data_IF_548061928059
#
_entry.id   IF_548061928059
#
_cell.length_a   1.000
_cell.length_b   1.000
_cell.length_c   1.000
_cell.angle_alpha   90.00
_cell.angle_beta   90.00
_cell.angle_gamma   90.00
#
_symmetry.space_group_name_H-M   'P 1'
#
loop_
_entity.id
_entity.type
_entity.pdbx_description
1 polymer ?
#
# COMPACT_ATOMS: atom_id res chain seq x y z
N UNK A 1 -1.33 -26.65 4.96
CA UNK A 1 -1.85 -24.98 4.73
C UNK A 1 -0.56 -24.09 5.11
N UNK A 2 0.63 -24.83 5.32
CA UNK A 2 1.58 -23.22 5.42
C UNK A 2 2.32 -22.85 4.75
N UNK A 3 2.52 -24.33 3.10
CA UNK A 3 3.42 -24.52 2.14
C UNK A 3 3.02 -23.28 1.14
N UNK A 4 1.31 -23.66 1.35
CA UNK A 4 0.48 -22.66 -0.31
C UNK A 4 0.52 -21.78 0.31
N UNK A 5 0.82 -20.59 1.32
CA UNK A 5 0.70 -19.47 2.11
C UNK A 5 2.06 -18.75 1.76
N UNK A 6 3.17 -20.23 1.82
CA UNK A 6 4.62 -19.32 1.91
C UNK A 6 5.12 -19.34 0.27
N UNK A 7 4.55 -19.95 -0.30
CA UNK A 7 4.89 -20.10 -1.87
C UNK A 7 3.83 -19.28 -2.44
N UNK A 8 2.75 -19.05 -2.10
CA UNK A 8 1.63 -17.59 -2.61
C UNK A 8 2.26 -16.21 -2.29
N UNK A 9 3.19 -16.09 -0.74
CA UNK A 9 4.40 -14.87 -0.17
C UNK A 9 4.77 -14.86 -1.41
N UNK A 10 6.12 -15.29 -1.53
CA UNK A 10 7.05 -15.13 -2.66
C UNK A 10 6.76 -15.33 -3.87
N UNK A 11 5.56 -15.78 -4.91
CA UNK A 11 4.90 -14.95 -5.91
C UNK A 11 4.72 -13.17 -6.00
N UNK A 12 4.10 -13.00 -4.83
CA UNK A 12 3.83 -11.36 -4.86
C UNK A 12 4.95 -10.38 -4.44
N UNK A 13 6.48 -11.12 -3.47
CA UNK A 13 7.49 -10.88 -3.55
C UNK A 13 8.42 -10.72 -4.60
N UNK A 14 8.15 -12.03 -5.20
CA UNK A 14 8.94 -11.65 -6.69
C UNK A 14 8.24 -11.07 -8.22
N UNK A 15 6.96 -10.81 -7.88
CA UNK A 15 5.71 -9.76 -8.61
C UNK A 15 6.88 -8.51 -8.30
N UNK A 16 6.56 -8.30 -7.36
CA UNK A 16 7.03 -6.91 -6.58
C UNK A 16 8.20 -6.25 -6.97
N UNK A 17 8.97 -7.09 -6.95
CA UNK A 17 10.82 -7.05 -7.53
C UNK A 17 10.43 -6.61 -8.89
N UNK A 18 10.02 -7.37 -9.79
CA UNK A 18 9.69 -7.21 -11.16
C UNK A 18 9.26 -5.58 -11.38
N UNK A 19 7.89 -4.99 -10.79
CA UNK A 19 8.07 -3.99 -10.50
C UNK A 19 8.94 -2.55 -10.48
N UNK A 20 9.40 -2.85 -8.99
CA UNK A 20 10.85 -2.02 -8.79
C UNK A 20 11.65 -1.90 -9.53
N UNK A 21 12.20 -3.06 -10.38
CA UNK A 21 13.17 -2.58 -11.48
C UNK A 21 13.27 -2.08 -12.18
N UNK A 22 11.86 -2.48 -12.63
CA UNK A 22 11.12 -2.03 -14.18
C UNK A 22 10.80 0.16 -13.88
N UNK A 23 10.18 0.06 -12.93
CA UNK A 23 9.67 1.23 -12.73
C UNK A 23 10.98 2.05 -12.34
N UNK A 24 11.80 1.64 -11.44
CA UNK A 24 12.89 2.25 -11.53
C UNK A 24 14.08 2.72 -12.37
N UNK A 25 13.82 1.87 -13.16
CA UNK A 25 14.66 1.94 -15.02
C UNK A 25 14.16 3.08 -16.03
N UNK A 26 12.70 2.99 -15.63
CA UNK A 26 11.97 3.74 -16.81
C UNK A 26 10.90 4.66 -16.33
N UNK A 27 11.14 5.75 -16.43
CA UNK A 27 10.19 6.81 -15.66
C UNK A 27 8.75 6.68 -16.83
N UNK A 28 9.08 6.57 -18.14
CA UNK A 28 7.88 6.47 -18.76
C UNK A 28 6.65 5.31 -18.39
N UNK A 29 7.17 3.95 -18.23
CA UNK A 29 6.26 2.98 -17.37
C UNK A 29 6.02 3.59 -15.86
N UNK A 30 6.61 4.31 -15.27
CA UNK A 30 6.23 4.65 -13.73
C UNK A 30 4.79 5.74 -14.07
N UNK A 31 5.36 6.67 -15.27
CA UNK A 31 4.19 7.69 -15.71
C UNK A 31 3.30 6.95 -16.12
N UNK A 32 3.11 5.67 -17.01
CA UNK A 32 2.07 5.53 -17.53
C UNK A 32 1.01 4.72 -16.14
N UNK A 33 1.74 4.01 -15.01
CA UNK A 33 1.01 3.74 -14.07
C UNK A 33 0.37 4.52 -12.92
N UNK A 34 1.48 5.29 -12.98
CA UNK A 34 0.80 6.86 -11.91
C UNK A 34 -0.42 7.53 -12.77
N UNK A 35 -0.76 7.75 -13.94
CA UNK A 35 -1.79 8.21 -14.78
C UNK A 35 -2.78 7.01 -14.31
N UNK A 36 -2.80 6.02 -13.91
CA UNK A 36 -3.83 5.20 -13.41
C UNK A 36 -3.58 4.79 -12.43
N UNK A 37 -3.39 5.59 -11.32
CA UNK A 37 -3.72 5.69 -10.09
C UNK A 37 -4.86 5.85 -9.99
N UNK A 38 -5.49 4.80 -9.14
CA UNK A 38 -6.88 5.18 -9.27
C UNK A 38 -8.22 4.40 -9.91
N UNK A 39 -7.96 3.93 -11.08
CA UNK A 39 -8.37 3.06 -11.64
C UNK A 39 -8.37 1.40 -11.67
N UNK A 40 -9.22 0.44 -11.93
CA UNK A 40 -9.21 -1.14 -11.98
C UNK A 40 -8.50 -1.00 -13.69
N UNK A 41 -8.13 -2.57 -13.82
CA UNK A 41 -7.68 -3.14 -15.16
C UNK A 41 -8.65 -2.89 -16.13
N UNK A 42 -10.13 -2.75 -15.77
CA UNK A 42 -11.40 -2.71 -16.58
C UNK A 42 -11.37 -1.29 -17.45
N UNK A 43 -10.79 -0.17 -16.73
CA UNK A 43 -11.16 1.27 -16.48
C UNK A 43 -9.66 1.84 -17.11
N UNK A 44 -8.54 1.34 -17.28
CA UNK A 44 -7.23 1.59 -17.51
C UNK A 44 -7.30 1.62 -18.52
N UNK A 45 -5.68 2.75 -19.33
CA UNK A 45 -5.47 3.01 -20.65
C UNK A 45 -4.69 1.36 -20.84
N UNK A 46 -4.82 1.35 -22.10
CA UNK A 46 -4.81 -0.24 -22.82
C UNK A 46 -2.57 -0.42 -22.61
N UNK A 47 -1.81 0.62 -22.46
CA UNK A 47 -0.88 0.69 -22.50
C UNK A 47 -0.20 0.48 -20.77
N UNK A 48 -0.63 0.84 -19.64
CA UNK A 48 -1.30 0.33 -18.56
C UNK A 48 -0.94 -1.40 -18.08
N UNK A 49 -2.80 -1.76 -18.91
CA UNK A 49 -2.83 -3.00 -19.23
C UNK A 49 -1.63 -3.59 -19.49
N UNK A 50 -1.47 -3.50 -20.61
CA UNK A 50 -0.16 -4.48 -21.77
C UNK A 50 1.21 -4.13 -20.34
N UNK A 51 1.07 -3.22 -19.85
CA UNK A 51 2.96 -3.39 -19.15
C UNK A 51 2.40 -4.30 -17.81
N UNK A 52 1.29 -4.05 -17.04
CA UNK A 52 1.01 -4.99 -16.11
C UNK A 52 1.08 -6.48 -16.49
N UNK A 53 0.23 -6.92 -17.61
CA UNK A 53 0.73 -8.11 -18.00
C UNK A 53 2.00 -8.79 -18.52
N UNK A 54 3.14 -7.76 -18.94
CA UNK A 54 4.25 -8.44 -19.13
C UNK A 54 5.00 -8.34 -17.86
N UNK A 55 4.82 -7.89 -16.82
CA UNK A 55 5.27 -8.10 -15.86
C UNK A 55 4.70 -9.05 -14.99
N UNK A 56 3.40 -9.10 -15.12
CA UNK A 56 3.35 -10.47 -14.14
C UNK A 56 2.91 -11.70 -14.83
N UNK A 57 4.07 -11.89 -15.82
CA UNK A 57 4.17 -12.61 -16.72
C UNK A 57 4.18 -14.00 -16.37
N UNK A 58 3.84 -15.08 -16.90
CA UNK A 58 3.19 -16.42 -16.55
C UNK A 58 2.43 -16.69 -14.95
N UNK A 59 1.37 -15.74 -14.65
CA UNK A 59 0.72 -15.71 -13.34
C UNK A 59 1.23 -15.76 -12.33
N UNK A 60 2.42 -14.89 -12.20
CA UNK A 60 2.73 -14.37 -10.23
C UNK A 60 1.75 -14.04 -9.53
N UNK A 61 0.76 -13.91 -9.93
CA UNK A 61 -0.38 -13.26 -9.71
C UNK A 61 -1.93 -13.68 -9.84
N UNK A 62 -2.43 -14.39 -9.13
CA UNK A 62 -3.99 -15.26 -9.78
C UNK A 62 -4.96 -13.68 -10.16
N UNK A 63 -5.60 -14.35 -11.29
CA UNK A 63 -6.59 -13.72 -12.25
C UNK A 63 -7.82 -12.90 -11.17
N UNK A 64 -8.35 -13.70 -10.02
CA UNK A 64 -8.91 -12.80 -9.13
C UNK A 64 -8.16 -11.80 -8.75
N UNK A 65 -7.09 -11.75 -8.50
CA UNK A 65 -6.19 -10.36 -7.13
C UNK A 65 -5.63 -9.54 -8.37
N UNK A 66 -6.10 -9.95 -9.88
CA UNK A 66 -5.17 -8.64 -10.62
C UNK A 66 -5.25 -7.43 -10.36
N UNK A 67 -6.89 -6.98 -10.51
CA UNK A 67 -7.13 -5.62 -10.27
C UNK A 67 -6.51 -5.15 -8.88
N UNK A 68 -6.26 -5.84 -7.61
CA UNK A 68 -5.88 -5.44 -6.59
C UNK A 68 -4.57 -4.94 -6.76
N UNK A 69 -3.97 -6.07 -7.24
CA UNK A 69 -2.26 -5.60 -7.88
C UNK A 69 -2.30 -4.31 -8.36
N UNK A 70 -2.97 -4.97 -9.85
CA UNK A 70 -2.71 -3.24 -10.54
C UNK A 70 -2.61 -2.28 -10.00
N UNK A 71 -3.84 -1.76 -9.18
CA UNK A 71 -4.61 -1.08 -8.03
C UNK A 71 -2.87 -0.37 -7.54
N UNK A 72 -2.69 -1.70 -6.67
CA UNK A 72 -1.23 -1.04 -5.54
C UNK A 72 0.05 -0.97 -6.14
N UNK A 73 0.56 -1.24 -7.77
CA UNK A 73 1.01 -0.75 -8.74
C UNK A 73 1.26 0.38 -8.77
N UNK A 74 0.06 0.62 -9.50
CA UNK A 74 -0.70 2.65 -9.62
C UNK A 74 -0.37 3.04 -8.87
N UNK A 75 -1.11 2.74 -7.83
CA UNK A 75 -0.83 3.96 -6.17
C UNK A 75 0.66 4.08 -6.23
N UNK A 76 1.16 2.86 -6.08
CA UNK A 76 3.14 3.23 -5.54
C UNK A 76 3.27 4.00 -6.26
N UNK A 77 3.35 4.25 -8.46
CA UNK A 77 3.87 4.96 -8.72
C UNK A 77 3.47 6.72 -8.50
N UNK A 78 2.71 6.65 -7.46
CA UNK A 78 2.35 8.10 -7.36
C UNK A 78 3.58 8.50 -6.67
N UNK A 79 4.25 8.24 -5.74
CA UNK A 79 5.95 8.70 -5.67
C UNK A 79 7.00 8.03 -6.36
N UNK A 80 8.06 8.34 -6.39
CA UNK A 80 9.33 8.28 -6.92
C UNK A 80 10.02 6.83 -7.12
N UNK A 81 10.56 6.45 -7.81
CA UNK A 81 11.33 5.24 -7.09
C UNK A 81 12.42 5.17 -6.28
N UNK A 82 12.88 6.17 -5.94
CA UNK A 82 13.82 7.10 -4.71
C UNK A 82 13.32 6.85 -3.43
N UNK A 83 11.81 7.48 -3.69
CA UNK A 83 11.29 8.00 -2.41
C UNK A 83 10.74 6.42 -1.80
N UNK A 84 10.93 5.26 -2.49
CA UNK A 84 10.37 3.88 -1.77
C UNK A 84 11.19 3.79 -0.63
N UNK A 85 12.61 3.52 -0.82
CA UNK A 85 12.90 3.47 0.49
C UNK A 85 13.11 4.06 1.38
N UNK A 86 12.06 4.92 1.75
CA UNK A 86 11.76 5.85 3.17
C UNK A 86 10.44 5.16 3.01
N UNK A 87 9.60 4.50 2.14
CA UNK A 87 7.99 3.86 2.23
C UNK A 87 8.45 3.30 3.63
N UNK A 88 6.89 3.44 4.24
CA UNK A 88 6.38 2.35 5.19
C UNK A 88 4.20 2.21 5.14
N UNK A 89 4.02 1.36 6.19
CA UNK A 89 2.98 0.59 5.56
C UNK A 89 1.76 1.95 6.09
N UNK A 90 1.29 1.92 5.22
CA UNK A 90 0.10 3.27 5.57
C UNK A 90 -0.11 3.88 6.58
N UNK A 91 -1.03 2.71 7.69
CA UNK A 91 -1.14 3.44 9.01
C UNK A 91 -0.33 3.93 9.47
N UNK A 92 1.13 2.72 10.00
CA UNK A 92 1.84 3.30 10.76
C UNK A 92 2.77 4.34 10.17
N UNK A 93 2.20 5.34 8.90
CA UNK A 93 3.00 6.11 8.32
C UNK A 93 2.19 7.43 8.98
N UNK A 94 0.79 7.11 8.92
CA UNK A 94 -0.24 7.98 9.59
C UNK A 94 0.14 8.25 10.76
N UNK A 95 0.54 7.75 12.04
CA UNK A 95 0.96 8.04 13.28
C UNK A 95 1.78 9.47 13.20
N UNK A 96 2.77 9.49 12.05
CA UNK A 96 3.71 10.49 12.10
C UNK A 96 3.19 11.82 11.67
N UNK A 97 1.63 11.92 11.43
CA UNK A 97 0.71 12.72 11.21
C UNK A 97 0.75 13.85 12.47
N UNK A 98 1.03 15.03 12.01
CA UNK A 98 0.36 16.52 12.88
C UNK A 98 -1.19 16.26 13.66
N UNK A 99 -1.33 16.42 14.90
CA UNK A 99 -3.42 16.23 15.35
C UNK A 99 -4.01 16.26 14.25
N UNK A 100 -4.34 17.40 13.29
CA UNK A 100 -4.95 17.86 12.50
C UNK A 100 -5.19 16.89 11.48
N UNK A 101 -4.27 16.79 10.92
CA UNK A 101 -3.81 15.63 9.74
C UNK A 101 -4.31 14.69 10.10
N UNK A 102 -3.66 14.18 11.22
CA UNK A 102 -4.19 12.10 11.50
C UNK A 102 -5.48 12.11 11.49
N UNK A 103 -6.30 13.55 12.03
CA UNK A 103 -7.88 13.39 12.53
C UNK A 103 -8.31 13.53 11.11
N UNK A 104 -7.61 14.14 10.30
CA UNK A 104 -8.27 13.87 8.92
C UNK A 104 -8.00 12.70 7.81
N UNK A 105 -6.84 12.03 8.07
CA UNK A 105 -6.79 10.72 7.43
C UNK A 105 -7.74 9.69 8.34
N UNK A 106 -7.65 10.04 9.46
CA UNK A 106 -8.82 8.59 10.29
C UNK A 106 -10.38 8.81 10.17
N UNK A 107 -10.69 10.30 9.37
CA UNK A 107 -12.05 10.20 8.91
C UNK A 107 -11.89 9.66 7.55
N UNK A 108 -10.84 9.62 6.70
CA UNK A 108 -11.25 8.84 5.31
C UNK A 108 -10.84 6.98 5.32
N UNK A 109 -9.92 6.83 6.36
CA UNK A 109 -9.20 5.12 6.68
C UNK A 109 -10.60 4.44 7.22
N UNK A 110 -11.77 5.49 8.31
CA UNK A 110 -12.98 5.03 8.75
C UNK A 110 -13.60 4.22 7.39
N UNK A 111 -13.72 5.34 6.56
CA UNK A 111 -14.71 5.19 5.79
C UNK A 111 -14.19 3.50 4.56
N UNK A 112 -13.02 3.59 4.67
CA UNK A 112 -12.61 2.39 3.73
C UNK A 112 -12.97 1.10 4.82
N UNK A 113 -12.68 0.98 5.96
CA UNK A 113 -12.80 0.19 6.69
C UNK A 113 -14.36 -0.53 6.44
N UNK A 114 -15.42 -0.10 6.52
CA UNK A 114 -16.22 -1.05 6.46
C UNK A 114 -17.37 -1.11 5.11
N UNK A 115 -15.84 -0.83 4.18
CA UNK A 115 -15.96 -1.10 2.56
C UNK A 115 -15.52 -2.45 2.35
N UNK A 116 -16.50 -3.92 1.29
CA UNK A 116 -15.79 -4.40 0.37
C UNK A 116 -14.42 -4.05 0.18
N UNK A 117 -14.02 -4.78 -1.01
CA UNK A 117 -13.17 -4.84 -2.57
C UNK A 117 -14.21 -4.75 -3.41
N UNK A 118 -14.93 -3.99 -4.62
CA UNK A 118 -15.83 -4.25 -5.05
C UNK A 118 -15.19 -3.53 -6.28
N UNK A 119 -15.76 -4.38 -7.64
CA UNK A 119 -15.37 -4.03 -9.15
C UNK A 119 -15.97 -3.21 -9.41
N UNK A 120 -17.18 -2.02 -9.05
CA UNK A 120 -16.81 -0.97 -9.56
C UNK A 120 -16.23 0.15 -9.45
N UNK A 121 -15.44 -0.26 -8.61
CA UNK A 121 -13.98 0.93 -7.97
C UNK A 121 -14.60 1.55 -7.31
N UNK A 122 -15.43 1.67 -6.36
CA UNK A 122 -15.54 2.38 -5.18
C UNK A 122 -14.93 2.95 -4.34
N UNK A 123 -14.67 1.42 -3.31
CA UNK A 123 -13.45 1.29 -3.04
C UNK A 123 -11.86 1.80 -2.91
N UNK A 124 -11.76 1.63 -4.46
CA UNK A 124 -10.19 2.12 -5.35
C UNK A 124 -10.51 3.27 -5.28
N UNK A 125 -11.20 3.83 -5.56
CA UNK A 125 -11.74 5.98 -5.54
C UNK A 125 -11.37 6.24 -4.20
N UNK A 126 -11.98 5.66 -3.26
CA UNK A 126 -11.91 6.21 -1.83
C UNK A 126 -10.21 6.36 -1.43
N UNK A 127 -9.53 4.30 -1.77
CA UNK A 127 -7.98 4.97 -1.25
C UNK A 127 -7.44 5.47 -2.03
N UNK A 128 -7.54 5.33 -3.59
CA UNK A 128 -6.78 6.45 -4.51
C UNK A 128 -6.70 8.00 -3.56
N UNK A 129 -7.59 8.74 -3.21
CA UNK A 129 -7.88 10.00 -2.63
C UNK A 129 -7.37 9.98 -1.13
N UNK A 130 -7.42 8.88 -0.25
CA UNK A 130 -6.53 8.59 1.06
C UNK A 130 -4.79 8.83 0.01
N UNK A 131 -4.73 7.91 -0.33
CA UNK A 131 -2.97 8.16 -0.88
C UNK A 131 -2.85 8.85 -1.46
N UNK A 132 -3.35 9.81 -2.43
CA UNK A 132 -3.14 11.11 -2.78
C UNK A 132 -3.27 12.02 -1.70
N UNK A 133 -3.88 12.41 -0.27
CA UNK A 133 -3.64 13.00 0.86
C UNK A 133 -2.51 12.67 1.35
N UNK A 134 -2.26 11.15 1.55
CA UNK A 134 -0.78 10.99 2.27
C UNK A 134 0.09 11.63 1.35
N UNK A 135 0.24 11.58 0.20
CA UNK A 135 1.41 12.19 -0.88
C UNK A 135 1.59 13.64 -0.54
N UNK A 136 -0.01 14.19 -0.63
CA UNK A 136 0.22 15.78 -0.34
C UNK A 136 0.79 15.75 1.19
N UNK A 137 1.19 15.38 2.46
CA UNK A 137 1.64 15.34 3.55
C UNK A 137 3.20 14.63 3.59
N UNK A 138 3.68 14.32 2.61
CA UNK A 138 5.02 13.98 2.34
C UNK A 138 5.49 12.42 2.98
N UNK A 139 4.31 11.69 3.27
CA UNK A 139 3.96 10.59 3.47
C UNK A 139 4.19 9.58 2.52
N UNK A 140 5.68 8.62 2.16
CA UNK A 140 5.30 7.05 1.57
C UNK A 140 4.51 6.20 1.74
N UNK A 141 3.84 5.61 1.13
CA UNK A 141 3.02 4.49 1.80
C UNK A 141 3.81 3.31 0.43
N UNK A 142 4.42 2.56 1.52
CA UNK A 142 4.81 0.90 0.97
C UNK A 142 4.05 0.39 0.04
N UNK A 143 4.49 0.26 -1.22
CA UNK A 143 3.50 -0.11 -2.35
C UNK A 143 3.14 -1.80 -1.80
N UNK A 144 4.09 -2.88 -1.58
CA UNK A 144 4.26 -4.05 -1.66
C UNK A 144 3.44 -3.90 -0.39
N UNK A 145 3.69 -3.78 0.70
CA UNK A 145 2.61 -3.53 2.17
C UNK A 145 1.12 -3.26 1.51
N UNK A 146 1.15 -2.80 1.32
CA UNK A 146 -0.43 -2.06 0.21
C UNK A 146 -1.45 -3.78 -0.30
N UNK A 147 -0.37 -3.94 -1.15
CA UNK A 147 -0.69 -5.10 -2.14
C UNK A 147 -1.10 -6.12 -1.45
N UNK A 148 -0.22 -6.95 -0.73
CA UNK A 148 -0.92 -7.87 0.65
C UNK A 148 -2.22 -7.08 0.88
N UNK A 149 -2.13 -6.63 1.69
CA UNK A 149 -3.62 -6.22 2.62
C UNK A 149 -4.57 -5.87 1.53
N UNK A 150 -4.21 -5.44 0.27
CA UNK A 150 -5.33 -5.53 -0.76
C UNK A 150 -6.20 -6.80 -1.17
N UNK A 151 -5.20 -7.67 -1.33
CA UNK A 151 -5.29 -9.28 -1.60
C UNK A 151 -6.05 -10.01 -0.80
N UNK A 152 -5.75 -9.51 0.55
CA UNK A 152 -6.30 -10.36 1.79
C UNK A 152 -7.53 -9.03 2.22
N UNK A 153 -8.51 -8.39 1.77
CA UNK A 153 -9.07 -7.08 2.58
C UNK A 153 -10.17 -8.06 2.28
N UNK A 154 -10.84 -9.01 1.65
CA UNK A 154 -12.13 -9.47 1.97
C UNK A 154 -12.09 -10.58 2.51
N UNK A 155 -10.94 -10.85 3.38
CA UNK A 155 -11.10 -12.00 4.44
C UNK A 155 -11.99 -11.66 5.65
N UNK A 156 -12.86 -13.00 5.99
CA UNK A 156 -13.69 -12.93 6.83
C UNK A 156 -13.51 -12.68 8.53
N UNK A 157 -12.44 -12.99 8.74
CA UNK A 157 -11.74 -12.26 10.14
C UNK A 157 -11.63 -11.07 9.78
N UNK A 158 -11.47 -10.08 8.82
CA UNK A 158 -11.11 -8.69 8.87
C UNK A 158 -9.86 -8.51 9.49
N UNK A 159 -8.94 -9.50 9.28
CA UNK A 159 -7.36 -9.59 9.68
C UNK A 159 -6.73 -8.12 9.45
N UNK A 160 -6.96 -7.77 8.18
CA UNK A 160 -6.46 -6.52 7.56
C UNK A 160 -6.96 -5.39 8.35
N UNK A 161 -8.08 -4.71 8.13
CA UNK A 161 -8.59 -3.61 9.02
C UNK A 161 -8.54 -3.97 10.39
N UNK A 162 -8.96 -5.13 10.82
CA UNK A 162 -7.96 -5.05 12.75
C UNK A 162 -6.75 -4.18 12.91
N UNK A 163 -5.75 -5.10 12.06
CA UNK A 163 -4.76 -4.24 11.87
C UNK A 163 -4.12 -3.05 11.51
N UNK A 164 -4.90 -2.43 11.10
CA UNK A 164 -4.85 -1.08 10.38
C UNK A 164 -5.39 -0.17 11.56
N UNK A 165 -6.43 -0.48 11.93
CA UNK A 165 -7.01 -0.26 13.58
C UNK A 165 -5.95 0.05 14.50
N UNK A 166 -5.26 -1.12 14.61
CA UNK A 166 -4.57 -1.41 16.20
C UNK A 166 -3.00 -0.80 15.81
N UNK A 167 -2.71 -0.98 14.62
CA UNK A 167 -1.36 0.02 14.23
C UNK A 167 -1.76 1.55 14.57
N UNK A 168 -2.66 2.47 13.31
CA UNK A 168 -2.93 3.38 13.69
C UNK A 168 -3.08 3.94 15.39
N UNK A 169 -4.01 3.28 16.13
CA UNK A 169 -4.14 3.92 17.66
C UNK A 169 -3.04 2.95 18.61
N UNK A 170 -1.94 2.39 18.13
CA UNK A 170 -0.94 1.97 18.56
C UNK A 170 0.07 3.38 19.45
N UNK A 171 0.10 3.22 20.63
CA UNK A 171 0.74 4.54 21.25
C UNK A 171 2.47 4.04 21.07
N UNK A 172 3.03 5.25 20.89
CA UNK A 172 4.53 5.14 20.68
C UNK A 172 5.05 5.00 22.36
N UNK A 173 5.71 3.70 22.61
CA UNK A 173 6.10 3.77 23.66
C UNK A 173 7.55 4.19 24.11
N UNK A 174 7.37 5.50 24.28
CA UNK A 174 8.64 6.79 24.60
C UNK A 174 9.16 5.81 25.40
N UNK A 175 10.80 5.31 24.93
CA UNK A 175 11.61 4.81 25.66
C UNK A 175 11.86 6.05 26.31
N UNK A 176 11.71 6.22 28.13
CA UNK A 176 12.41 6.87 29.15
C UNK A 176 13.61 6.23 29.09
N UNK A 177 14.78 6.20 28.35
CA UNK A 177 15.65 5.99 29.15
C UNK A 177 16.02 7.35 29.85
N UNK A 178 15.91 7.23 31.28
CA UNK A 178 16.37 8.32 32.17
C UNK A 178 17.66 7.53 32.91
N UNK A 179 18.45 8.07 32.00
CA UNK A 179 20.17 8.17 32.68
C UNK A 179 19.60 8.58 34.37
N UNK A 180 20.49 7.53 34.81
CA UNK A 180 20.45 7.59 36.20
C UNK A 180 21.40 8.12 36.44
N UNK A 181 21.85 9.64 36.48
CA UNK A 181 23.04 9.82 37.17
C UNK A 181 23.31 9.52 38.44
N UNK A 182 23.88 8.79 38.70
CA UNK A 182 24.92 8.49 39.94
C UNK A 182 25.38 9.77 40.49
N UNK A 183 25.43 10.29 41.37
CA UNK A 183 26.28 11.33 42.24
C UNK A 183 26.38 10.44 43.22
N UNK A 184 27.86 9.92 43.25
CA UNK A 184 28.49 9.92 44.68
C UNK A 184 29.17 11.06 44.73
N UNK A 185 29.39 11.35 45.82
CA UNK A 185 30.12 11.69 46.92
C UNK A 185 31.49 11.98 47.44
#
# INVERSE_FOLDING_TARGET
MGQDKEQWQEKVDSFWLRICEAVGRDNGLRAVFRRNAGELLQTADGRAVTAFYRLNGGGAVSERNEDRCFFAVCAACLWKADEWTRAVPLTTGARKLNSDDKAAFEKRIRVLLDLPWDDEGYFATKLSRLLKYCKSKNMVVDGKSLMRDLINWDNDERFVQKRWVRELYREETKNSSKGVGENVD
#
